data_IF_547355248858
#
_entry.id   IF_547355248858
#
_cell.length_a   1.000
_cell.length_b   1.000
_cell.length_c   1.000
_cell.angle_alpha   90.00
_cell.angle_beta   90.00
_cell.angle_gamma   90.00
#
_symmetry.space_group_name_H-M   'P 1'
#
loop_
_entity.id
_entity.type
_entity.pdbx_description
1 polymer ?
#
# COMPACT_ATOMS: atom_id res chain seq x y z
N UNK A 1 1.61 14.39 3.48
CA UNK A 1 2.33 15.23 2.95
C UNK A 1 2.75 14.93 1.33
N UNK A 2 1.88 15.83 0.56
CA UNK A 2 2.08 15.16 -0.87
C UNK A 2 3.17 15.45 -1.75
N UNK A 3 4.14 16.49 -0.87
CA UNK A 3 5.66 17.01 -1.51
C UNK A 3 7.07 16.23 -1.28
N UNK A 4 6.45 15.04 -0.27
CA UNK A 4 7.31 14.21 0.67
C UNK A 4 7.05 13.19 -0.33
N UNK A 5 5.93 12.79 -0.89
CA UNK A 5 5.62 11.41 -1.34
C UNK A 5 6.20 11.56 -2.56
N UNK A 6 5.65 12.69 -3.39
CA UNK A 6 6.84 12.80 -4.67
C UNK A 6 8.57 12.57 -4.98
N UNK A 7 9.09 13.29 -3.83
CA UNK A 7 10.04 13.19 -3.75
C UNK A 7 11.34 11.98 -3.31
N UNK A 8 9.85 11.38 -2.27
CA UNK A 8 10.35 9.83 -1.96
C UNK A 8 10.16 8.63 -3.19
N UNK A 9 9.19 9.37 -4.01
CA UNK A 9 8.59 8.32 -4.80
C UNK A 9 9.99 8.05 -6.12
N UNK A 10 10.46 9.59 -6.20
CA UNK A 10 11.27 9.58 -7.61
C UNK A 10 12.40 9.13 -7.17
N UNK A 11 12.91 9.03 -5.49
CA UNK A 11 14.44 8.63 -5.28
C UNK A 11 14.06 6.97 -5.48
N UNK A 12 12.62 6.45 -5.05
CA UNK A 12 13.19 5.33 -5.24
C UNK A 12 12.40 4.22 -6.52
N UNK A 13 12.82 5.27 -7.54
CA UNK A 13 12.84 4.68 -9.47
C UNK A 13 10.69 4.82 -9.85
N UNK A 14 10.09 5.58 -8.51
CA UNK A 14 8.84 5.58 -9.13
C UNK A 14 7.73 4.80 -8.15
N UNK A 15 8.10 3.93 -7.53
CA UNK A 15 7.56 2.76 -6.83
C UNK A 15 7.07 2.98 -5.46
N UNK A 16 5.70 3.18 -5.69
CA UNK A 16 4.92 2.93 -4.55
C UNK A 16 4.45 1.86 -3.63
N UNK A 17 4.53 1.73 -2.49
CA UNK A 17 3.58 0.37 -2.21
C UNK A 17 3.26 1.18 -0.83
N UNK A 18 1.37 0.79 -0.48
CA UNK A 18 0.83 1.33 0.43
C UNK A 18 0.35 0.07 0.97
N UNK A 19 0.41 0.50 2.22
CA UNK A 19 -0.46 -0.60 3.38
C UNK A 19 -1.40 -0.21 4.76
N UNK A 20 -2.47 -0.89 4.68
CA UNK A 20 -2.96 0.14 5.24
C UNK A 20 -3.87 -1.55 6.31
N UNK A 21 -4.39 -1.26 7.42
CA UNK A 21 -5.38 -2.16 8.23
C UNK A 21 -7.14 -1.33 8.02
N UNK A 22 -7.22 -1.12 6.93
CA UNK A 22 -8.28 -0.80 6.15
C UNK A 22 -9.13 -0.88 5.13
N UNK A 23 -10.25 -0.67 4.71
CA UNK A 23 -10.56 -1.47 3.00
C UNK A 23 -10.46 -0.75 1.95
N UNK A 24 -9.98 -0.86 0.76
CA UNK A 24 -9.74 0.17 -0.48
C UNK A 24 -10.37 1.54 -0.48
N UNK A 25 -11.78 1.58 -0.74
CA UNK A 25 -12.27 2.69 -0.57
C UNK A 25 -12.06 3.55 0.22
N UNK A 26 -11.89 5.14 -0.11
CA UNK A 26 -11.56 6.03 0.60
C UNK A 26 -10.40 6.09 1.88
N UNK A 27 -9.06 4.87 1.80
CA UNK A 27 -8.16 4.86 2.68
C UNK A 27 -6.84 5.38 1.52
N UNK A 28 -6.09 5.02 2.62
CA UNK A 28 -4.52 5.68 2.43
C UNK A 28 -3.81 5.37 0.82
N UNK A 29 -4.08 4.05 0.54
CA UNK A 29 -3.87 4.28 -1.24
C UNK A 29 -4.35 4.86 -1.97
N UNK A 30 -5.95 4.79 -2.08
CA UNK A 30 -6.46 6.01 -2.82
C UNK A 30 -5.89 7.68 -2.32
N UNK A 31 -5.98 7.83 -1.55
CA UNK A 31 -5.07 9.40 -1.37
C UNK A 31 -4.09 9.48 -1.50
N UNK A 32 -2.70 8.57 -1.44
CA UNK A 32 -1.78 8.50 -1.97
C UNK A 32 -1.56 8.40 -3.30
N UNK A 33 -2.17 7.18 -4.08
CA UNK A 33 -2.85 7.49 -5.73
C UNK A 33 -3.29 8.55 -6.22
N UNK A 34 -4.03 9.52 -5.83
CA UNK A 34 -4.36 11.20 -6.03
C UNK A 34 -3.29 11.75 -5.93
N UNK A 35 -2.68 11.98 -4.56
CA UNK A 35 -1.61 12.63 -4.29
C UNK A 35 -0.16 12.72 -5.43
N UNK A 36 -0.20 11.33 -6.14
CA UNK A 36 0.65 11.47 -7.03
C UNK A 36 0.13 11.09 -8.45
N UNK A 37 -0.68 11.68 -8.73
CA UNK A 37 -1.76 11.15 -10.34
C UNK A 37 -1.18 11.37 -11.32
N UNK A 38 -0.29 12.78 -11.02
CA UNK A 38 -0.16 13.83 -11.90
C UNK A 38 1.85 13.54 -12.36
N UNK A 39 2.27 12.84 -11.50
CA UNK A 39 3.60 12.26 -10.99
C UNK A 39 3.85 11.42 -12.62
N UNK A 40 4.44 11.26 -13.55
CA UNK A 40 5.05 10.33 -14.61
C UNK A 40 5.85 9.72 -13.88
N UNK A 41 5.94 8.51 -14.11
CA UNK A 41 6.60 7.34 -13.76
C UNK A 41 6.84 7.09 -12.52
N UNK A 42 5.39 7.57 -11.75
CA UNK A 42 5.24 7.06 -10.53
C UNK A 42 3.94 6.07 -10.87
N UNK A 43 4.18 4.77 -9.79
CA UNK A 43 3.58 3.94 -9.40
C UNK A 43 2.85 3.33 -8.36
N UNK A 44 1.94 3.29 -7.88
CA UNK A 44 0.80 2.83 -6.77
C UNK A 44 0.61 1.40 -6.52
N UNK A 45 0.72 0.76 -5.53
CA UNK A 45 0.25 0.00 -5.48
C UNK A 45 0.04 -0.85 -4.04
N UNK A 46 -1.43 -0.94 -3.71
CA UNK A 46 -1.63 -0.96 -2.54
C UNK A 46 -2.25 -2.40 -1.71
N UNK A 47 -1.98 -2.72 -0.88
CA UNK A 47 -2.76 -3.38 0.07
C UNK A 47 -3.14 -3.53 1.26
N UNK A 48 -4.79 -4.25 1.16
CA UNK A 48 -5.80 -3.48 2.51
C UNK A 48 -6.38 -4.40 2.55
N UNK A 49 -7.51 -5.12 3.73
CA UNK A 49 -8.07 -5.68 4.01
C UNK A 49 -9.46 -5.50 2.77
N UNK A 50 -9.65 -6.83 2.62
CA UNK A 50 -10.40 -7.13 1.28
C UNK A 50 -12.17 -7.53 1.35
N UNK A 51 -12.29 -8.00 2.56
CA UNK A 51 -12.58 -8.66 3.31
C UNK A 51 -13.08 -8.33 4.69
N UNK A 52 -14.61 -8.45 5.00
CA UNK A 52 -15.52 -8.29 6.23
C UNK A 52 -14.16 -8.74 7.28
N UNK A 53 -13.94 -8.60 8.25
CA UNK A 53 -12.65 -9.45 9.22
C UNK A 53 -13.54 -10.38 10.27
N UNK A 54 -13.08 -11.45 10.97
CA UNK A 54 -13.07 -12.57 11.45
C UNK A 54 -12.35 -12.32 12.84
N UNK A 55 -12.76 -13.60 13.81
CA UNK A 55 -12.12 -13.42 15.12
C UNK A 55 -10.69 -14.08 15.02
N UNK A 56 -9.41 -13.51 15.55
CA UNK A 56 -8.24 -14.02 14.97
C UNK A 56 -7.54 -13.29 16.02
N UNK A 57 -6.04 -13.57 16.31
CA UNK A 57 -4.82 -13.23 17.18
C UNK A 57 -4.26 -12.11 15.74
N UNK A 58 -3.99 -10.92 16.78
CA UNK A 58 -3.73 -9.93 15.79
C UNK A 58 -2.84 -9.85 14.50
N UNK A 59 -1.87 -11.14 14.77
CA UNK A 59 -0.67 -11.29 13.96
C UNK A 59 -1.53 -12.03 12.83
N UNK A 60 -2.05 -13.07 12.98
CA UNK A 60 -2.66 -13.71 12.52
C UNK A 60 -4.04 -13.21 11.55
N UNK A 61 -4.65 -12.16 11.94
CA UNK A 61 -5.43 -11.53 11.20
C UNK A 61 -4.60 -10.37 10.16
N UNK A 62 -3.75 -9.96 10.42
CA UNK A 62 -2.78 -9.39 9.36
C UNK A 62 -2.30 -10.04 8.38
N UNK A 63 -2.02 -11.37 8.76
CA UNK A 63 -1.56 -12.40 7.77
C UNK A 63 -2.47 -13.03 6.74
N UNK A 64 -3.65 -12.97 7.11
CA UNK A 64 -4.87 -13.74 6.76
C UNK A 64 -5.40 -12.73 5.54
N UNK A 65 -5.34 -11.59 6.11
CA UNK A 65 -5.89 -10.25 5.25
C UNK A 65 -4.98 -9.93 4.12
N UNK A 66 -3.64 -10.52 4.03
CA UNK A 66 -2.42 -9.83 3.21
C UNK A 66 -1.78 -8.50 3.06
N UNK A 67 -1.56 -8.50 4.62
CA UNK A 67 -1.00 -6.52 4.97
C UNK A 67 0.17 -6.92 6.34
N UNK A 68 0.46 -8.82 6.46
CA UNK A 68 1.13 -8.81 7.57
C UNK A 68 2.80 -8.48 6.74
N UNK A 69 4.15 -8.33 7.76
CA UNK A 69 5.33 -7.82 6.70
C UNK A 69 5.82 -8.84 5.55
N UNK A 70 5.83 -10.10 5.78
CA UNK A 70 5.63 -10.97 4.19
C UNK A 70 5.47 -10.61 3.02
N UNK A 71 3.62 -9.99 3.54
CA UNK A 71 2.88 -9.61 2.35
C UNK A 71 3.45 -8.34 1.68
N UNK A 72 4.07 -7.47 2.71
CA UNK A 72 4.49 -6.29 2.24
C UNK A 72 5.54 -6.73 1.34
N UNK A 73 6.47 -7.66 2.07
CA UNK A 73 8.07 -7.83 1.45
C UNK A 73 7.84 -8.91 0.00
N UNK A 74 6.71 -9.67 -0.07
CA UNK A 74 6.08 -10.00 -1.56
C UNK A 74 5.50 -9.19 -2.59
N UNK A 75 5.02 -8.39 -1.74
CA UNK A 75 4.37 -6.74 -2.74
C UNK A 75 5.75 -5.87 -3.52
N UNK A 76 6.86 -5.80 -2.56
CA UNK A 76 7.94 -5.28 -3.13
C UNK A 76 8.72 -5.73 -4.12
N UNK A 77 8.68 -6.97 -3.80
CA UNK A 77 9.92 -8.22 -4.95
C UNK A 77 9.16 -8.54 -5.91
N UNK A 78 7.52 -8.30 -5.87
CA UNK A 78 7.01 -8.53 -7.22
C UNK A 78 6.40 -7.38 -7.74
N UNK A 79 7.16 -5.93 -7.42
CA UNK A 79 6.65 -4.63 -8.19
C UNK A 79 7.79 -4.25 -9.27
N UNK A 80 7.24 -5.08 -10.43
CA UNK A 80 7.94 -4.58 -11.76
C UNK A 80 7.71 -3.44 -12.20
#
# INVERSE_FOLDING_TARGET
DQALLISEAKRVGGKVVTVEDHYQAGGLGEAVSSAVADEAGVRVRSLFVKDIPRSGGPDELLDMFGISAPHIVKAVKNFA
#
